data_IF_240049475414
#
_entry.id   IF_240049475414
#
_cell.length_a   1.000
_cell.length_b   1.000
_cell.length_c   1.000
_cell.angle_alpha   90.00
_cell.angle_beta   90.00
_cell.angle_gamma   90.00
#
_symmetry.space_group_name_H-M   'P 1'
#
loop_
_entity.id
_entity.type
_entity.pdbx_description
1 polymer ?
#
# COMPACT_ATOMS: atom_id res chain seq x y z
N UNK A 1 25.66 -8.40 -16.88
CA UNK A 1 24.40 -7.90 -16.52
C UNK A 1 23.13 -8.31 -17.82
N UNK A 2 22.59 -9.31 -17.60
CA UNK A 2 21.70 -9.64 -18.45
C UNK A 2 20.37 -8.58 -17.85
N UNK A 3 20.03 -7.98 -18.62
CA UNK A 3 18.54 -7.09 -18.45
C UNK A 3 17.50 -8.21 -18.53
N UNK A 4 16.96 -8.50 -17.28
CA UNK A 4 15.73 -9.16 -16.99
C UNK A 4 14.55 -8.01 -17.51
N UNK A 5 13.55 -8.69 -18.11
CA UNK A 5 12.65 -8.28 -18.85
C UNK A 5 12.11 -7.98 -17.56
N UNK A 6 11.02 -6.99 -17.31
CA UNK A 6 9.62 -6.69 -16.81
C UNK A 6 8.87 -7.27 -16.28
N UNK A 7 8.10 -7.81 -18.07
CA UNK A 7 7.20 -8.49 -18.60
C UNK A 7 7.70 -10.07 -18.26
N UNK A 8 7.04 -11.00 -17.63
CA UNK A 8 7.93 -12.36 -17.28
C UNK A 8 6.67 -13.25 -17.87
N UNK A 9 5.58 -12.85 -18.96
CA UNK A 9 4.60 -13.55 -19.27
C UNK A 9 3.67 -12.95 -20.28
N UNK A 10 3.14 -13.96 -20.85
CA UNK A 10 2.36 -13.28 -22.43
C UNK A 10 0.93 -12.72 -21.07
N UNK A 11 0.53 -12.95 -20.02
CA UNK A 11 -0.27 -12.02 -19.35
C UNK A 11 0.17 -10.92 -18.71
N UNK A 12 1.42 -11.08 -18.92
CA UNK A 12 2.21 -9.79 -17.62
C UNK A 12 2.16 -8.53 -19.30
N UNK A 13 2.06 -9.01 -20.53
CA UNK A 13 2.84 -7.87 -22.04
C UNK A 13 0.94 -7.78 -22.22
N UNK A 14 0.05 -8.36 -21.99
CA UNK A 14 -1.39 -7.93 -22.19
C UNK A 14 -1.67 -7.17 -21.33
N UNK A 15 -1.40 -7.61 -19.48
CA UNK A 15 -1.53 -6.19 -18.73
C UNK A 15 -0.96 -4.45 -19.13
N UNK A 16 0.27 -4.98 -19.52
CA UNK A 16 0.94 -3.98 -19.97
C UNK A 16 -0.08 -2.99 -21.04
N UNK A 17 -0.36 -3.85 -22.02
CA UNK A 17 -1.18 -2.89 -23.41
C UNK A 17 -2.49 -2.22 -22.70
N UNK A 18 -2.77 -2.67 -21.91
CA UNK A 18 -4.30 -2.60 -21.31
C UNK A 18 -3.73 -1.62 -20.06
N UNK A 19 -3.34 -0.95 -19.47
CA UNK A 19 -2.61 0.00 -18.79
C UNK A 19 -2.03 0.63 -19.62
N UNK A 20 -1.83 0.75 -20.67
CA UNK A 20 -1.27 1.52 -21.78
C UNK A 20 -2.53 2.52 -22.62
N UNK A 21 -3.49 1.38 -22.59
CA UNK A 21 -4.65 1.89 -23.45
C UNK A 21 -5.54 2.61 -22.06
N UNK A 22 -5.79 2.33 -20.61
CA UNK A 22 -6.57 2.93 -19.55
C UNK A 22 -5.47 4.24 -19.59
N UNK A 23 -4.56 4.23 -19.34
CA UNK A 23 -3.60 5.83 -19.60
C UNK A 23 -3.90 6.76 -20.76
N UNK A 24 -3.42 6.26 -21.40
CA UNK A 24 -3.74 7.09 -22.99
C UNK A 24 -4.98 7.48 -23.03
N UNK A 25 -6.07 6.74 -22.65
CA UNK A 25 -8.14 7.41 -22.70
C UNK A 25 -8.01 8.49 -21.43
N UNK A 26 -7.49 8.13 -20.20
CA UNK A 26 -7.71 8.86 -19.19
C UNK A 26 -7.62 10.42 -19.45
N UNK A 27 -8.70 10.69 -18.69
CA UNK A 27 -8.23 12.53 -18.70
C UNK A 27 -7.51 13.40 -17.87
N UNK A 28 -7.02 12.28 -16.65
CA UNK A 28 -5.91 12.58 -15.68
C UNK A 28 -4.82 12.99 -16.66
N UNK A 29 -4.43 14.73 -16.64
CA UNK A 29 -3.25 14.89 -17.06
C UNK A 29 -2.01 14.36 -15.93
N UNK A 30 -1.48 13.21 -16.38
CA UNK A 30 0.13 12.41 -15.22
C UNK A 30 0.79 13.53 -15.63
N UNK A 31 0.92 14.95 -15.03
CA UNK A 31 2.11 15.18 -14.45
C UNK A 31 2.31 14.89 -13.43
N UNK A 32 2.65 14.16 -12.98
CA UNK A 32 3.49 13.57 -11.54
C UNK A 32 4.58 12.82 -11.40
N UNK A 33 5.64 13.17 -10.94
CA UNK A 33 6.97 12.54 -10.53
C UNK A 33 6.00 11.28 -9.80
N UNK A 34 7.15 10.27 -10.09
CA UNK A 34 7.22 8.79 -9.04
C UNK A 34 7.71 9.52 -7.65
N UNK A 35 6.70 9.40 -6.14
CA UNK A 35 7.60 10.07 -5.15
C UNK A 35 7.69 8.45 -4.62
N UNK A 36 7.17 7.24 -5.25
CA UNK A 36 7.21 5.78 -3.69
C UNK A 36 8.16 4.92 -4.67
N UNK A 37 9.82 4.86 -4.02
CA UNK A 37 10.82 3.79 -5.11
C UNK A 37 11.09 2.53 -4.63
N UNK A 38 11.10 2.12 -5.14
CA UNK A 38 12.06 0.91 -5.18
C UNK A 38 13.48 1.43 -4.96
N UNK A 39 14.00 0.98 -3.62
CA UNK A 39 15.72 1.33 -3.00
C UNK A 39 16.85 0.47 -4.49
N UNK A 40 17.51 0.80 -4.68
CA UNK A 40 18.52 0.27 -5.84
C UNK A 40 19.26 -1.29 -4.98
N UNK A 41 19.20 -2.12 -5.45
CA UNK A 41 19.74 -3.46 -5.12
C UNK A 41 21.31 -3.37 -4.20
N UNK A 42 22.00 -2.47 -4.74
CA UNK A 42 22.99 -2.56 -4.26
C UNK A 42 23.01 -1.96 -2.94
N UNK A 43 21.95 -1.05 -2.70
CA UNK A 43 21.50 -0.38 -1.16
C UNK A 43 20.90 -0.99 -0.31
N UNK A 44 19.93 -1.90 -1.50
CA UNK A 44 18.81 -2.73 -0.38
C UNK A 44 19.98 -3.81 0.38
N UNK A 45 21.00 -4.63 -0.35
CA UNK A 45 22.03 -5.50 -0.02
C UNK A 45 22.74 -5.51 1.64
N UNK A 46 22.99 -3.88 1.61
CA UNK A 46 23.73 -3.54 2.19
C UNK A 46 23.06 -3.30 3.68
N UNK A 47 21.96 -3.01 3.79
CA UNK A 47 21.19 -2.63 5.22
C UNK A 47 19.54 -3.02 5.10
N UNK A 48 19.36 -4.35 4.61
CA UNK A 48 17.75 -4.59 4.36
C UNK A 48 16.45 -3.95 4.88
N UNK A 49 17.14 -4.09 6.29
CA UNK A 49 16.30 -3.85 7.69
C UNK A 49 16.58 -2.47 7.72
N UNK A 50 17.02 -1.13 6.65
CA UNK A 50 16.38 0.13 6.81
C UNK A 50 15.24 0.57 5.55
N UNK A 51 15.09 -0.42 4.97
CA UNK A 51 14.37 -0.26 3.19
C UNK A 51 13.04 -1.22 3.17
N UNK A 52 13.05 -2.41 3.66
CA UNK A 52 12.31 -3.24 3.21
C UNK A 52 11.82 -3.78 4.55
N UNK A 53 10.02 -3.71 4.26
CA UNK A 53 9.06 -4.44 5.70
C UNK A 53 9.43 -5.45 5.95
N UNK A 54 9.93 -5.78 7.32
CA UNK A 54 10.09 -7.09 8.02
C UNK A 54 8.60 -7.74 8.83
N UNK A 55 7.37 -6.60 8.96
CA UNK A 55 6.48 -7.14 9.74
C UNK A 55 4.94 -6.71 9.19
N UNK A 56 5.32 -6.03 8.10
CA UNK A 56 4.00 -5.49 7.74
C UNK A 56 4.12 -4.60 6.51
N UNK A 57 3.47 -5.29 5.11
CA UNK A 57 3.91 -4.64 4.15
C UNK A 57 2.64 -3.99 3.83
N UNK A 58 2.99 -2.85 3.63
CA UNK A 58 2.10 -1.30 2.88
C UNK A 58 2.10 -1.24 1.45
N UNK A 59 1.24 -1.27 0.83
CA UNK A 59 1.31 -0.98 -0.74
C UNK A 59 2.01 -2.19 -1.40
N UNK A 60 1.71 -2.30 -2.78
CA UNK A 60 1.97 -2.87 -4.19
C UNK A 60 3.70 -3.62 -3.71
N UNK A 61 4.68 -2.94 -3.39
CA UNK A 61 6.25 -3.69 -3.61
C UNK A 61 6.49 -4.42 -2.75
N UNK A 62 5.62 -4.94 -1.82
CA UNK A 62 6.08 -6.02 -0.77
C UNK A 62 4.79 -6.85 -0.12
N UNK A 63 3.70 -6.45 -0.89
CA UNK A 63 2.59 -6.86 -0.83
C UNK A 63 2.15 -8.81 -0.51
N UNK A 64 2.68 -8.90 -1.79
CA UNK A 64 2.39 -10.45 -2.23
C UNK A 64 3.33 -11.46 -2.04
N UNK A 65 4.44 -10.97 -1.25
CA UNK A 65 5.00 -11.93 -0.75
C UNK A 65 4.60 -12.81 0.22
N UNK A 66 5.10 -14.42 0.17
CA UNK A 66 4.80 -14.87 1.13
C UNK A 66 4.78 -14.90 2.87
N UNK A 67 5.90 -14.36 3.20
CA UNK A 67 6.43 -14.33 4.39
C UNK A 67 5.46 -12.75 4.99
N UNK A 68 4.19 -12.11 4.49
CA UNK A 68 3.24 -10.96 5.12
C UNK A 68 2.11 -11.84 4.83
N UNK A 69 1.86 -13.21 3.96
CA UNK A 69 0.59 -13.79 4.42
C UNK A 69 -0.22 -13.53 5.37
N UNK A 70 -0.01 -14.06 6.61
CA UNK A 70 -0.54 -13.73 8.11
C UNK A 70 -0.94 -12.52 8.28
N UNK A 71 -0.23 -11.27 7.78
CA UNK A 71 -0.40 -10.14 8.21
C UNK A 71 -1.42 -9.69 7.31
N UNK A 72 -1.30 -10.09 6.13
CA UNK A 72 -2.61 -9.91 5.49
C UNK A 72 -3.97 -10.33 5.72
N UNK A 73 -3.86 -10.96 6.40
CA UNK A 73 -5.57 -11.51 7.07
C UNK A 73 -5.74 -10.57 8.27
N UNK A 74 -4.66 -10.46 8.96
CA UNK A 74 -4.73 -9.37 10.26
C UNK A 74 -5.10 -8.08 9.89
N UNK A 75 -4.78 -7.22 8.50
CA UNK A 75 -5.15 -6.47 7.88
C UNK A 75 -6.27 -6.14 7.43
N UNK A 76 -6.96 -7.27 6.76
CA UNK A 76 -8.23 -7.10 6.29
C UNK A 76 -9.33 -7.44 7.73
N UNK A 77 -9.18 -8.18 8.90
CA UNK A 77 -9.68 -7.67 10.11
C UNK A 77 -10.15 -6.63 10.39
N UNK A 78 -8.49 -5.43 10.69
CA UNK A 78 -8.98 -4.55 10.99
C UNK A 78 -9.33 -3.65 10.50
N UNK A 79 -8.95 -3.67 8.76
CA UNK A 79 -9.60 -2.90 7.94
C UNK A 79 -11.68 -2.79 8.13
N UNK A 80 -11.65 -3.86 8.14
CA UNK A 80 -13.50 -4.49 8.26
C UNK A 80 -13.69 -3.89 9.86
N UNK A 81 -13.05 -4.44 10.87
CA UNK A 81 -13.61 -3.44 12.07
C UNK A 81 -13.69 -2.19 11.94
N UNK A 82 -12.39 -1.25 11.25
CA UNK A 82 -12.48 0.07 11.38
C UNK A 82 -14.15 0.48 10.56
N UNK A 83 -14.34 -0.06 9.38
CA UNK A 83 -15.79 0.03 8.77
C UNK A 83 -16.69 -0.83 10.05
N UNK A 84 -17.57 0.36 10.69
CA UNK A 84 -18.48 0.08 11.83
C UNK A 84 -19.55 -0.71 11.69
N UNK A 85 -19.91 -1.12 10.03
CA UNK A 85 -21.06 -1.80 10.33
C UNK A 85 -21.02 -2.00 8.68
N UNK A 86 -22.00 -3.04 8.36
CA UNK A 86 -22.54 -3.54 7.25
C UNK A 86 -22.78 -2.34 5.92
N UNK A 87 -23.37 -1.51 6.33
CA UNK A 87 -23.81 -0.61 5.93
C UNK A 87 -22.24 0.45 5.14
N UNK A 88 -21.27 0.36 5.91
CA UNK A 88 -20.09 1.11 5.27
C UNK A 88 -19.66 0.28 4.63
N UNK A 89 -19.29 -1.08 4.90
CA UNK A 89 -18.37 -1.97 4.05
C UNK A 89 -18.87 -2.38 3.08
N UNK A 90 -20.31 -1.78 2.56
CA UNK A 90 -21.12 -1.60 1.43
C UNK A 90 -20.71 -0.66 0.67
N UNK A 91 -21.08 0.76 1.22
CA UNK A 91 -20.38 1.98 0.75
C UNK A 91 -18.97 1.82 0.03
N UNK A 92 -18.23 1.00 0.89
CA UNK A 92 -16.45 1.60 0.50
C UNK A 92 -16.50 0.58 -0.72
N UNK A 93 -17.36 -0.94 -0.50
CA UNK A 93 -17.10 -1.92 -1.58
C UNK A 93 -17.26 -1.18 -2.86
N UNK A 94 -18.45 -0.49 -2.65
CA UNK A 94 -19.32 0.29 -4.20
C UNK A 94 -18.60 1.77 -4.88
N UNK A 95 -18.72 2.72 -3.51
CA UNK A 95 -18.28 3.94 -3.64
C UNK A 95 -16.99 4.23 -3.72
N UNK A 96 -16.09 3.61 -2.96
CA UNK A 96 -14.58 3.84 -2.54
C UNK A 96 -13.81 3.28 -3.73
N UNK A 97 -13.90 1.99 -4.14
CA UNK A 97 -13.09 1.30 -4.98
C UNK A 97 -13.58 1.92 -6.00
N UNK A 98 -14.55 1.89 -6.51
CA UNK A 98 -14.84 2.83 -7.78
C UNK A 98 -13.93 4.54 -7.74
N UNK A 99 -13.84 4.91 -7.02
CA UNK A 99 -12.95 6.03 -7.14
C UNK A 99 -11.57 5.64 -7.36
N UNK A 100 -11.59 4.67 -6.40
CA UNK A 100 -9.72 4.51 -6.51
C UNK A 100 -9.64 3.76 -8.18
N UNK A 101 -10.48 3.47 -8.63
CA UNK A 101 -10.67 2.18 -9.71
C UNK A 101 -10.31 3.41 -10.68
N UNK A 102 -11.45 4.60 -10.69
CA UNK A 102 -10.98 5.95 -11.82
C UNK A 102 -9.50 6.22 -11.76
N UNK A 103 -8.98 6.74 -10.29
CA UNK A 103 -7.55 7.41 -10.19
C UNK A 103 -6.66 5.78 -10.49
N UNK A 104 -6.72 4.83 -10.86
CA UNK A 104 -5.78 3.77 -10.77
C UNK A 104 -4.56 4.20 -11.35
N UNK A 105 -4.35 4.79 -12.90
CA UNK A 105 -3.31 4.82 -13.54
C UNK A 105 -2.78 6.05 -12.75
N UNK A 106 -3.15 6.77 -11.82
CA UNK A 106 -2.83 8.16 -11.21
C UNK A 106 -1.87 7.60 -10.22
N UNK A 107 -2.37 6.39 -9.83
CA UNK A 107 -1.57 5.83 -8.68
C UNK A 107 -0.62 5.20 -9.00
N UNK A 108 -0.71 4.35 -10.25
CA UNK A 108 0.57 3.73 -11.19
C UNK A 108 1.53 4.73 -11.07
N UNK A 109 1.46 6.15 -11.25
CA UNK A 109 2.17 7.14 -11.57
C UNK A 109 2.96 7.36 -10.76
N UNK A 110 2.39 7.10 -9.02
CA UNK A 110 3.30 7.54 -8.01
C UNK A 110 4.40 6.36 -7.98
N UNK A 111 4.45 5.56 -8.35
CA UNK A 111 5.16 4.61 -8.54
C UNK A 111 6.41 4.19 -9.54
N UNK A 112 7.89 4.12 -9.23
CA UNK A 112 8.87 4.36 -9.76
C UNK A 112 9.32 3.18 -10.63
N UNK A 113 8.68 2.15 -10.30
CA UNK A 113 8.38 1.28 -11.15
C UNK A 113 7.23 1.04 -11.49
N UNK A 114 7.07 0.02 -13.24
CA UNK A 114 6.02 -0.79 -13.51
C UNK A 114 5.51 -1.95 -12.69
N UNK A 115 4.20 -1.60 -12.09
CA UNK A 115 3.60 -2.25 -11.20
C UNK A 115 2.63 -3.90 -12.00
N UNK A 116 3.23 -4.80 -11.81
CA UNK A 116 2.85 -5.92 -13.01
C UNK A 116 2.01 -6.71 -11.82
N UNK A 117 0.66 -5.89 -11.63
CA UNK A 117 -0.75 -6.21 -11.29
C UNK A 117 -2.09 -5.73 -11.73
N UNK A 118 -3.11 -6.95 -11.77
CA UNK A 118 -4.03 -6.24 -12.33
C UNK A 118 -4.61 -5.09 -11.53
N UNK A 119 -5.54 -4.05 -12.45
CA UNK A 119 -5.67 -3.26 -11.40
C UNK A 119 -6.64 -2.90 -10.57
N UNK A 120 -7.41 -4.07 -10.40
CA UNK A 120 -8.18 -4.37 -9.20
C UNK A 120 -7.75 -4.86 -7.86
N UNK A 121 -6.43 -5.70 -8.24
CA UNK A 121 -5.78 -5.93 -7.06
C UNK A 121 -4.73 -5.16 -6.72
N UNK A 122 -4.08 -4.14 -7.63
CA UNK A 122 -3.89 -2.77 -6.78
C UNK A 122 -4.66 -2.46 -6.12
N UNK A 123 -5.78 -1.82 -6.71
CA UNK A 123 -6.66 -1.11 -5.86
C UNK A 123 -6.90 -1.81 -5.08
N UNK A 124 -7.64 -3.23 -4.70
CA UNK A 124 -7.45 -3.51 -3.33
C UNK A 124 -6.53 -4.07 -2.23
N UNK A 125 -5.57 -4.62 -2.69
CA UNK A 125 -4.02 -3.89 -1.72
C UNK A 125 -3.84 -2.38 -1.36
N UNK A 126 -3.89 -1.50 -1.99
CA UNK A 126 -4.56 0.11 -1.22
C UNK A 126 -5.69 0.42 -0.45
N UNK A 127 -6.56 -0.19 -0.92
CA UNK A 127 -7.81 -0.16 -0.18
C UNK A 127 -7.66 -0.15 1.35
N UNK A 128 -7.20 -1.98 1.39
CA UNK A 128 -7.19 -2.48 2.50
C UNK A 128 -5.52 -1.96 3.60
N UNK A 129 -4.69 -1.89 2.79
CA UNK A 129 -3.23 -1.15 3.77
C UNK A 129 -3.60 0.54 4.10
N UNK A 130 -4.75 1.09 3.02
CA UNK A 130 -4.83 2.44 3.89
C UNK A 130 -5.63 2.70 5.13
N UNK A 131 -6.73 1.70 4.93
CA UNK A 131 -7.52 1.45 6.40
C UNK A 131 -6.95 1.09 7.54
N UNK A 132 -6.13 -0.21 7.06
CA UNK A 132 -5.39 -0.22 8.25
C UNK A 132 -4.25 0.33 8.39
N UNK A 133 -3.91 1.34 7.81
CA UNK A 133 -2.95 2.50 8.21
C UNK A 133 -3.65 3.43 8.92
N UNK A 134 -4.70 3.87 8.95
CA UNK A 134 -5.59 5.06 8.82
C UNK A 134 -6.09 4.29 10.59
N UNK A 135 -6.27 3.06 10.54
CA UNK A 135 -6.27 2.60 12.27
C UNK A 135 -4.89 2.77 12.88
N UNK A 136 -4.09 2.56 12.52
CA UNK A 136 -2.68 2.24 13.19
C UNK A 136 -2.62 3.70 13.63
N UNK A 137 -2.83 4.77 12.62
CA UNK A 137 -2.61 5.99 13.47
C UNK A 137 -3.37 6.61 14.27
N UNK A 138 -4.47 6.38 14.46
CA UNK A 138 -5.29 6.63 15.39
C UNK A 138 -4.94 6.03 16.68
N UNK A 139 -4.83 4.97 16.69
CA UNK A 139 -4.37 3.93 17.49
C UNK A 139 -2.98 4.64 18.36
N UNK A 140 -2.11 5.12 17.34
CA UNK A 140 -0.42 5.49 17.92
C UNK A 140 -1.04 7.18 18.45
N UNK A 141 -2.12 7.95 18.08
CA UNK A 141 -1.91 9.31 18.57
C UNK A 141 -2.93 9.23 19.94
N UNK A 142 -3.39 8.44 20.03
CA UNK A 142 -4.51 8.39 21.20
C UNK A 142 -3.73 7.67 22.55
N UNK A 143 -2.64 7.45 22.36
CA UNK A 143 -2.04 6.39 23.22
C UNK A 143 -0.77 7.34 23.82
N UNK A 144 -0.48 8.25 22.85
CA UNK A 144 1.06 9.44 23.43
C UNK A 144 0.59 10.04 24.15
N UNK A 145 -0.63 9.98 24.22
CA UNK A 145 -1.78 11.22 25.49
C UNK A 145 -1.42 10.83 26.98
N UNK A 146 -1.49 9.52 27.01
CA UNK A 146 -1.54 8.63 28.24
C UNK A 146 -0.12 8.01 28.87
N UNK A 147 0.52 8.84 29.52
CA UNK A 147 1.92 8.36 30.08
C UNK A 147 2.24 6.74 29.67
N UNK A 148 3.05 6.62 28.86
CA UNK A 148 3.48 5.18 28.51
C UNK A 148 4.82 4.95 29.44
N UNK A 149 4.65 3.83 30.23
CA UNK A 149 5.39 3.60 31.16
C UNK A 149 5.84 2.37 29.73
N UNK A 150 7.09 2.58 29.86
CA UNK A 150 8.05 2.46 28.39
C UNK A 150 8.72 0.69 28.84
N UNK A 151 8.26 0.31 29.75
CA UNK A 151 8.74 -0.93 30.37
C UNK A 151 7.58 -2.20 30.29
N UNK A 152 6.10 -1.95 29.11
CA UNK A 152 5.15 -2.94 28.95
C UNK A 152 5.62 -3.35 27.34
N UNK A 153 4.97 -4.27 27.42
CA UNK A 153 5.55 -5.27 25.99
C UNK A 153 5.26 -4.86 24.90
N UNK A 154 4.06 -3.97 25.53
CA UNK A 154 3.10 -3.62 24.34
C UNK A 154 3.30 -2.59 23.24
N UNK A 155 4.13 -1.29 23.93
CA UNK A 155 4.90 -0.07 23.50
C UNK A 155 5.76 -0.61 22.80
N UNK A 156 6.69 -1.63 23.22
CA UNK A 156 7.73 -2.06 22.36
C UNK A 156 7.19 -2.50 20.76
N UNK A 157 6.25 -3.58 21.05
CA UNK A 157 5.69 -4.26 19.51
C UNK A 157 5.34 -2.92 18.96
N UNK A 158 4.27 -2.12 18.95
CA UNK A 158 4.14 -0.96 18.53
C UNK A 158 4.64 -0.23 18.19
N UNK A 159 5.93 0.27 18.71
CA UNK A 159 7.40 1.03 18.09
C UNK A 159 8.01 0.05 16.80
N UNK A 160 8.09 -1.15 17.35
CA UNK A 160 8.99 -1.50 16.02
C UNK A 160 7.72 -1.82 14.36
N UNK A 161 6.66 -1.95 15.04
CA UNK A 161 5.63 -1.58 13.91
C UNK A 161 5.43 -0.82 13.29
N UNK A 162 5.52 0.58 13.83
CA UNK A 162 5.68 2.14 13.76
C UNK A 162 7.29 2.19 12.93
N UNK A 163 8.67 1.66 13.07
CA UNK A 163 9.72 1.51 12.69
C UNK A 163 9.27 0.59 11.13
N UNK A 164 8.60 -0.26 11.17
CA UNK A 164 7.95 -0.79 10.20
C UNK A 164 7.16 -0.16 9.04
N UNK A 165 6.31 0.12 9.34
CA UNK A 165 5.32 1.51 8.38
C UNK A 165 6.12 2.31 7.81
N UNK A 166 7.45 3.01 8.78
CA UNK A 166 8.13 3.87 8.03
C UNK A 166 8.89 3.13 7.19
N UNK A 167 9.20 1.90 6.93
CA UNK A 167 10.67 1.65 5.80
C UNK A 167 9.80 2.20 4.34
N UNK A 168 11.29 2.55 3.94
CA UNK A 168 11.21 3.30 2.90
C UNK A 168 10.40 2.71 1.30
N UNK A 169 10.33 1.32 1.24
CA UNK A 169 9.57 0.68 0.63
C UNK A 169 8.30 -0.26 0.98
N UNK A 170 7.84 0.33 1.90
CA UNK A 170 6.40 0.22 2.36
C UNK A 170 5.67 1.91 2.24
N UNK A 171 5.62 2.12 1.35
CA UNK A 171 4.78 3.72 1.54
C UNK A 171 3.59 3.33 0.31
N UNK A 172 2.32 4.26 1.12
CA UNK A 172 1.47 4.38 0.11
C UNK A 172 1.10 6.04 -0.33
N UNK A 173 0.93 6.28 -1.45
CA UNK A 173 0.95 7.51 -1.77
C UNK A 173 -0.42 8.34 -0.77
N UNK A 174 0.09 9.45 -0.63
CA UNK A 174 -1.26 10.10 0.45
C UNK A 174 -2.34 10.55 0.06
N UNK A 175 -2.58 10.61 -0.97
CA UNK A 175 -3.88 11.24 -1.51
C UNK A 175 -4.72 9.87 -1.76
N UNK A 176 -4.41 8.51 -1.71
CA UNK A 176 -5.06 7.30 -1.27
C UNK A 176 -5.90 7.24 -0.42
N UNK A 177 -5.24 7.75 0.78
CA UNK A 177 -5.82 8.05 2.66
C UNK A 177 -6.53 9.01 2.30
N UNK A 178 -6.54 9.95 1.53
CA UNK A 178 -7.52 10.44 1.53
C UNK A 178 -8.73 10.90 1.14
N UNK A 179 -9.19 9.72 -0.27
CA UNK A 179 -9.70 9.51 -1.16
C UNK A 179 -10.56 8.27 -0.38
N UNK A 180 -9.93 7.91 0.40
CA UNK A 180 -10.28 6.66 1.72
C UNK A 180 -10.86 7.18 3.13
N UNK A 181 -10.47 8.36 3.46
CA UNK A 181 -10.98 9.10 4.65
C UNK A 181 -12.36 9.82 4.09
N UNK A 182 -12.64 10.10 2.94
CA UNK A 182 -13.88 10.57 3.07
C UNK A 182 -15.40 9.36 3.21
N UNK A 183 -14.90 8.53 3.53
CA UNK A 183 -15.92 7.28 3.85
C UNK A 183 -17.19 8.14 5.36
#
# INVERSE_FOLDING_TARGET
MTVESILTSIESERRWVDDCMRSFQSDLTIDISPCVFQVPKSFAETKPQAYTPQKISLGPYHHLRPEFFTTQRHKLTVAKNFLNNDHQVQHFAEEVLDKLWLVEPLIRAYYDKYLDLEGKTLVWILAIDSLYLLNFLNSYNTQDDQEVDDSNSNSHERRKLAQDVMMLENQIPSFVLIEISTL
#
